data_IF_350455609644
#
_entry.id   IF_350455609644
#
_cell.length_a   1.000
_cell.length_b   1.000
_cell.length_c   1.000
_cell.angle_alpha   90.00
_cell.angle_beta   90.00
_cell.angle_gamma   90.00
#
_symmetry.space_group_name_H-M   'P 1'
#
loop_
_entity.id
_entity.type
_entity.pdbx_description
1 polymer ?
#
# COMPACT_ATOMS: atom_id res chain seq x y z
N UNK A 1 3.14 12.77 1.11
CA UNK A 1 4.02 11.64 2.13
C UNK A 1 3.89 11.59 3.47
N UNK A 2 3.96 12.47 4.15
CA UNK A 2 4.18 12.39 5.22
C UNK A 2 2.29 12.92 5.70
N UNK A 3 1.20 13.02 5.61
CA UNK A 3 -0.01 13.39 5.70
C UNK A 3 -0.28 12.19 5.91
N UNK A 4 -0.19 10.90 5.13
CA UNK A 4 -0.63 9.48 4.63
C UNK A 4 -0.16 8.74 5.71
N UNK A 5 1.27 8.82 5.72
CA UNK A 5 2.02 8.02 6.51
C UNK A 5 1.49 8.07 8.21
N UNK A 6 0.99 9.66 8.60
CA UNK A 6 0.79 10.15 9.82
C UNK A 6 -0.69 9.45 10.30
N UNK A 7 -1.40 9.40 9.33
CA UNK A 7 -2.84 9.22 9.33
C UNK A 7 -2.68 7.76 9.57
N UNK A 8 -1.95 6.33 8.79
CA UNK A 8 -1.50 5.13 8.35
C UNK A 8 -1.15 4.89 9.97
N UNK A 9 -0.18 5.64 10.85
CA UNK A 9 0.14 5.65 12.21
C UNK A 9 -1.01 5.54 12.86
N UNK A 10 -1.67 6.87 13.13
CA UNK A 10 -2.76 6.91 13.86
C UNK A 10 -3.49 6.09 14.07
N UNK A 11 -4.09 5.35 12.76
CA UNK A 11 -4.86 3.90 12.42
C UNK A 11 -4.37 2.89 12.98
N UNK A 12 -3.07 2.89 13.34
CA UNK A 12 -2.41 1.57 13.48
C UNK A 12 -2.30 1.55 15.30
N UNK A 13 -2.51 2.92 15.73
CA UNK A 13 -1.95 3.35 17.37
C UNK A 13 -3.40 2.63 17.65
N UNK A 14 -4.63 3.31 16.84
CA UNK A 14 -6.14 3.08 17.43
C UNK A 14 -6.66 1.66 17.38
N UNK A 15 -5.82 0.41 17.27
CA UNK A 15 -6.16 -0.66 16.78
C UNK A 15 -7.14 -0.43 15.50
N UNK A 16 -7.09 0.14 14.72
CA UNK A 16 -8.40 -0.30 13.27
C UNK A 16 -7.76 -0.94 12.60
N UNK A 17 -6.10 -0.53 12.18
CA UNK A 17 -5.26 -1.75 11.03
C UNK A 17 -4.11 -2.25 11.92
N UNK A 18 -4.50 -3.37 10.94
CA UNK A 18 -3.13 -3.84 11.24
C UNK A 18 -1.97 -3.78 10.89
N UNK A 19 -0.33 -4.37 11.15
CA UNK A 19 0.64 -4.14 10.69
C UNK A 19 0.76 -4.31 8.93
N UNK A 20 0.21 -5.65 8.60
CA UNK A 20 0.03 -5.40 7.33
C UNK A 20 -0.31 -4.62 6.45
N UNK A 21 -1.76 -3.73 7.01
CA UNK A 21 -2.11 -2.42 6.16
C UNK A 21 -1.54 -1.61 6.22
N UNK A 22 -0.96 -1.33 7.49
CA UNK A 22 0.16 -0.01 7.40
C UNK A 22 1.45 -0.39 6.17
N UNK A 23 1.83 -1.51 6.21
CA UNK A 23 2.90 -1.41 5.12
C UNK A 23 2.05 -1.32 3.91
N UNK A 24 1.19 -1.83 3.41
CA UNK A 24 0.53 -1.49 2.11
C UNK A 24 -0.24 -0.33 2.21
N UNK A 25 -1.02 0.39 3.07
CA UNK A 25 -1.12 1.75 3.05
C UNK A 25 0.42 2.70 2.49
N UNK A 26 1.35 2.12 3.28
CA UNK A 26 3.08 2.52 3.01
C UNK A 26 3.28 2.88 1.50
N UNK A 27 2.89 2.07 0.75
CA UNK A 27 3.24 1.62 -0.79
C UNK A 27 2.38 2.29 -1.44
N UNK A 28 0.88 2.78 -1.08
CA UNK A 28 0.07 3.17 -1.80
C UNK A 28 0.00 4.41 -1.81
N UNK A 29 0.55 5.13 -0.63
CA UNK A 29 1.04 6.20 -0.02
C UNK A 29 1.97 7.01 -1.43
N UNK A 30 3.21 5.94 -1.00
CA UNK A 30 4.30 5.97 -2.32
C UNK A 30 3.56 6.41 -3.94
N UNK A 31 2.49 5.31 -4.25
CA UNK A 31 2.21 5.38 -5.91
C UNK A 31 1.67 6.60 -5.83
N UNK A 32 0.32 7.26 -4.46
CA UNK A 32 -0.55 8.40 -5.03
C UNK A 32 0.36 9.70 -4.95
N UNK A 33 1.64 9.33 -4.18
CA UNK A 33 2.67 10.77 -3.88
C UNK A 33 3.73 10.78 -5.20
N UNK A 34 3.51 10.10 -6.32
CA UNK A 34 4.23 10.19 -7.53
C UNK A 34 5.81 9.61 -7.23
N UNK A 35 5.96 9.01 -6.31
CA UNK A 35 7.25 8.12 -5.94
C UNK A 35 8.67 9.03 -5.46
N UNK A 36 9.53 8.96 -6.30
CA UNK A 36 10.74 9.37 -5.87
C UNK A 36 11.12 10.51 -6.44
N UNK A 37 10.02 10.71 -7.75
CA UNK A 37 10.23 11.31 -8.89
C UNK A 37 9.58 12.63 -9.03
N UNK A 38 8.47 12.60 -8.00
CA UNK A 38 7.28 13.90 -8.03
C UNK A 38 7.62 14.69 -6.83
N UNK A 39 7.87 15.93 -6.94
CA UNK A 39 8.24 17.19 -6.35
C UNK A 39 7.02 18.04 -6.09
N UNK A 40 7.05 19.00 -5.48
CA UNK A 40 6.29 19.99 -5.17
C UNK A 40 5.57 21.18 -6.58
N UNK A 41 7.04 21.20 -7.34
CA UNK A 41 6.79 21.98 -8.69
C UNK A 41 7.00 21.23 -9.62
N UNK A 42 6.94 19.36 -9.82
CA UNK A 42 7.25 18.72 -10.93
C UNK A 42 6.27 17.73 -11.44
N UNK A 43 5.44 17.75 -12.24
CA UNK A 43 4.47 16.89 -13.19
C UNK A 43 5.78 15.84 -13.38
N UNK A 44 4.98 14.43 -12.94
CA UNK A 44 4.81 13.65 -12.65
C UNK A 44 4.62 12.84 -14.84
N UNK A 45 5.52 12.24 -15.19
CA UNK A 45 4.97 11.46 -16.52
C UNK A 45 4.00 10.16 -16.44
N UNK A 46 3.13 10.01 -16.85
CA UNK A 46 2.06 8.97 -16.43
C UNK A 46 2.78 7.42 -16.72
N UNK A 47 3.43 7.33 -17.49
CA UNK A 47 4.18 5.47 -17.99
C UNK A 47 5.16 5.57 -16.02
N UNK A 48 5.42 6.28 -15.80
CA UNK A 48 6.48 6.32 -14.64
C UNK A 48 5.56 6.01 -13.27
N UNK A 49 4.26 6.72 -13.39
CA UNK A 49 2.93 6.07 -12.39
C UNK A 49 2.97 4.72 -12.50
N UNK A 50 2.58 4.50 -13.50
CA UNK A 50 2.16 2.93 -14.14
C UNK A 50 3.72 2.17 -13.72
N UNK A 51 4.86 2.17 -13.52
CA UNK A 51 5.52 1.09 -13.10
C UNK A 51 6.23 1.52 -11.92
N UNK A 52 5.84 2.42 -11.08
CA UNK A 52 6.09 2.68 -9.98
C UNK A 52 4.44 1.79 -9.04
N UNK A 53 3.73 1.40 -9.77
CA UNK A 53 2.23 0.73 -9.25
C UNK A 53 2.28 -0.35 -9.38
N UNK A 54 2.87 -0.49 -10.55
CA UNK A 54 3.51 -2.16 -10.98
C UNK A 54 4.72 -2.32 -9.90
N UNK A 55 5.36 -1.83 -9.85
CA UNK A 55 6.13 -2.48 -9.03
C UNK A 55 5.90 -2.50 -7.18
N UNK A 56 5.07 -1.58 -6.42
CA UNK A 56 4.44 -2.08 -5.56
C UNK A 56 3.95 -2.90 -5.92
N UNK A 57 2.54 -3.24 -6.70
CA UNK A 57 1.79 -4.60 -6.43
C UNK A 57 2.32 -5.50 -6.55
N UNK A 58 3.51 -5.76 -6.97
CA UNK A 58 4.18 -6.99 -7.64
C UNK A 58 5.10 -7.66 -5.90
N UNK A 59 5.23 -6.32 -5.65
CA UNK A 59 6.03 -6.23 -4.03
C UNK A 59 5.83 -6.88 -3.08
N UNK A 60 3.99 -5.90 -2.84
CA UNK A 60 3.18 -6.61 -2.32
C UNK A 60 2.08 -7.51 -2.36
N UNK A 61 2.35 -8.79 -3.67
CA UNK A 61 1.69 -9.88 -3.93
C UNK A 61 2.56 -10.58 -3.75
N UNK A 62 3.95 -10.54 -3.73
CA UNK A 62 5.07 -11.64 -2.98
C UNK A 62 5.00 -11.69 -1.35
N UNK A 63 4.35 -10.83 -0.80
CA UNK A 63 3.94 -11.05 0.84
C UNK A 63 3.27 -12.18 0.86
N UNK A 64 3.58 -13.02 1.78
CA UNK A 64 3.03 -13.95 2.63
C UNK A 64 1.63 -13.74 2.99
N UNK A 65 0.96 -12.55 3.85
CA UNK A 65 0.54 -12.00 4.48
C UNK A 65 -0.61 -11.91 3.42
N UNK A 66 0.05 -10.93 2.53
CA UNK A 66 -1.43 -10.76 1.38
C UNK A 66 -1.59 -12.14 0.48
N UNK A 67 -0.39 -12.92 0.23
CA UNK A 67 -1.15 -14.87 -0.08
C UNK A 67 -1.95 -15.09 0.54
N UNK A 68 -2.05 -14.85 1.88
CA UNK A 68 -2.83 -15.70 2.80
C UNK A 68 -4.01 -15.37 2.75
N UNK A 69 -4.21 -13.76 2.80
CA UNK A 69 -5.48 -13.07 2.72
C UNK A 69 -6.05 -13.57 1.39
N UNK A 70 -5.63 -13.59 -0.03
CA UNK A 70 -5.98 -14.16 -1.17
C UNK A 70 -6.88 -15.63 -1.23
N UNK A 71 -5.84 -16.38 -0.83
CA UNK A 71 -5.81 -17.63 0.02
C UNK A 71 -7.22 -17.92 0.51
N UNK A 72 -7.37 -17.07 1.73
CA UNK A 72 -8.40 -17.01 3.06
C UNK A 72 -9.36 -16.63 2.19
N UNK A 73 -9.80 -15.51 1.30
CA UNK A 73 -10.85 -14.96 0.83
C UNK A 73 -11.29 -15.73 -0.45
N UNK A 74 -10.79 -16.45 -1.11
CA UNK A 74 -10.81 -17.45 -2.33
C UNK A 74 -11.74 -18.52 -1.34
N UNK A 75 -10.92 -19.64 -0.55
CA UNK A 75 -11.61 -20.39 0.42
C UNK A 75 -12.83 -20.14 1.32
N UNK A 76 -13.16 -19.06 1.87
CA UNK A 76 -14.21 -18.77 2.88
C UNK A 76 -15.01 -17.43 2.66
N UNK A 77 -14.51 -16.94 1.18
CA UNK A 77 -15.78 -15.64 1.30
C UNK A 77 -15.46 -14.54 1.56
N UNK A 78 -14.64 -14.67 3.02
CA UNK A 78 -14.46 -13.23 3.78
C UNK A 78 -12.78 -13.13 3.87
N UNK A 79 -12.92 -11.46 4.16
CA UNK A 79 -11.93 -10.93 4.28
C UNK A 79 -11.24 -11.22 5.65
N UNK A 80 -9.58 -11.89 5.59
CA UNK A 80 -8.55 -12.06 6.37
C UNK A 80 -7.95 -10.98 7.04
N UNK A 81 -8.06 -10.06 8.01
CA UNK A 81 -7.21 -9.69 8.62
C UNK A 81 -6.46 -10.56 9.71
N UNK A 82 -4.85 -10.12 9.28
CA UNK A 82 -3.72 -10.58 10.07
C UNK A 82 -2.60 -9.59 9.93
#
# INVERSE_FOLDING_TARGET
RTAMTMALKGFKTSGKISEHDELIGKKLAYVLTGGNKAGLTKSVDEQYLLDIEREAFVSLAGEKLSQDRISYMLKKGKPLRN
#
